data_IF_599965449769
#
_entry.id   IF_599965449769
#
_cell.length_a   1.000
_cell.length_b   1.000
_cell.length_c   1.000
_cell.angle_alpha   90.00
_cell.angle_beta   90.00
_cell.angle_gamma   90.00
#
_symmetry.space_group_name_H-M   'P 1'
#
loop_
_entity.id
_entity.type
_entity.pdbx_description
1 polymer ?
#
# COMPACT_ATOMS: atom_id res chain seq x y z
N UNK A 1 -70.78 73.07 6.42
CA UNK A 1 -70.60 72.03 5.14
C UNK A 1 -69.71 71.36 5.16
N UNK A 2 -69.90 70.11 4.53
CA UNK A 2 -68.88 68.94 4.70
C UNK A 2 -68.22 68.77 4.60
N UNK A 3 -66.56 67.96 5.38
CA UNK A 3 -65.96 67.32 4.86
C UNK A 3 -65.29 66.42 6.02
N UNK A 4 -66.15 65.03 5.61
CA UNK A 4 -65.62 63.75 6.63
C UNK A 4 -63.60 63.63 6.83
N UNK A 5 -64.01 63.58 8.49
CA UNK A 5 -62.61 63.08 8.90
C UNK A 5 -62.76 61.84 8.73
N UNK A 6 -60.95 61.67 7.90
CA UNK A 6 -60.48 60.33 7.86
C UNK A 6 -59.45 60.14 8.85
N UNK A 7 -59.66 58.83 9.48
CA UNK A 7 -58.60 58.62 10.91
C UNK A 7 -57.25 57.86 9.88
N UNK A 8 -56.56 57.97 10.24
CA UNK A 8 -54.70 57.34 9.67
C UNK A 8 -54.97 56.68 10.64
N UNK A 9 -55.10 55.14 10.44
CA UNK A 9 -54.62 54.43 10.72
C UNK A 9 -52.80 54.09 10.68
N UNK A 10 -52.28 54.33 11.89
CA UNK A 10 -50.60 53.88 12.05
C UNK A 10 -50.48 52.47 12.11
N UNK A 11 -50.38 51.93 10.77
CA UNK A 11 -50.03 50.39 10.87
C UNK A 11 -48.30 50.25 11.12
N UNK A 12 -47.75 49.56 12.34
CA UNK A 12 -46.15 49.45 12.60
C UNK A 12 -46.25 48.12 11.82
N UNK A 13 -44.97 48.51 11.06
CA UNK A 13 -44.26 47.12 10.74
C UNK A 13 -43.56 46.45 11.92
N UNK A 14 -44.23 45.49 11.78
CA UNK A 14 -43.67 43.97 12.49
C UNK A 14 -42.40 43.69 11.77
N UNK A 15 -41.24 44.13 12.07
CA UNK A 15 -40.00 43.81 11.13
C UNK A 15 -39.85 42.39 12.08
N UNK A 16 -40.09 40.75 11.30
CA UNK A 16 -39.94 39.59 11.63
C UNK A 16 -38.98 39.59 11.15
N UNK A 17 -37.47 39.72 12.14
CA UNK A 17 -35.86 39.34 11.81
C UNK A 17 -36.15 38.26 11.67
N UNK A 18 -36.15 37.14 10.64
CA UNK A 18 -35.84 36.19 10.47
C UNK A 18 -34.42 35.74 10.38
N UNK A 19 -34.26 35.14 11.61
CA UNK A 19 -33.00 34.46 12.23
C UNK A 19 -32.83 33.30 11.46
N UNK A 20 -32.33 33.24 10.14
CA UNK A 20 -31.94 31.99 9.85
C UNK A 20 -30.80 31.19 10.19
N UNK A 21 -30.38 30.61 11.35
CA UNK A 21 -29.88 29.91 11.58
C UNK A 21 -29.16 28.83 10.83
N UNK A 22 -28.11 29.59 10.66
CA UNK A 22 -27.54 28.40 9.63
C UNK A 22 -27.71 26.99 10.43
N UNK A 23 -28.26 25.91 9.74
CA UNK A 23 -27.83 24.52 10.41
C UNK A 23 -26.40 24.22 11.02
N UNK A 24 -25.76 24.81 12.17
CA UNK A 24 -24.56 24.41 11.91
C UNK A 24 -24.49 22.84 12.69
N UNK A 25 -23.28 21.91 11.76
CA UNK A 25 -23.47 20.46 11.87
C UNK A 25 -23.00 20.17 13.27
N UNK A 26 -23.59 19.40 14.03
CA UNK A 26 -23.49 18.84 15.79
C UNK A 26 -22.12 17.47 15.57
N UNK A 27 -21.58 17.52 14.53
CA UNK A 27 -20.23 16.71 14.00
C UNK A 27 -18.96 17.46 14.22
N UNK A 28 -19.46 18.36 13.26
CA UNK A 28 -17.75 19.54 13.12
C UNK A 28 -18.18 20.84 12.91
N UNK A 29 -18.04 21.72 13.95
CA UNK A 29 -18.38 23.24 13.94
C UNK A 29 -17.21 23.88 14.51
N UNK A 30 -17.23 25.55 14.32
CA UNK A 30 -15.96 26.25 14.24
C UNK A 30 -16.31 26.77 16.01
N UNK A 31 -14.99 26.50 16.78
CA UNK A 31 -14.77 26.71 18.26
C UNK A 31 -14.60 28.11 18.84
N UNK A 32 -14.80 28.57 19.41
CA UNK A 32 -14.36 30.25 19.89
C UNK A 32 -13.27 30.78 19.63
N UNK A 33 -12.02 30.12 19.21
CA UNK A 33 -10.65 30.17 18.83
C UNK A 33 -10.57 30.11 17.28
N UNK A 34 -11.65 30.02 16.03
CA UNK A 34 -12.03 30.18 15.07
C UNK A 34 -11.42 28.25 14.52
N UNK A 35 -10.98 27.76 15.24
CA UNK A 35 -10.49 26.19 14.75
C UNK A 35 -11.42 25.40 14.82
N UNK A 36 -11.96 24.08 14.28
CA UNK A 36 -12.43 23.34 14.23
C UNK A 36 -12.48 22.26 15.13
N UNK A 37 -13.99 22.04 15.43
CA UNK A 37 -13.97 21.36 17.10
C UNK A 37 -14.65 19.99 16.65
N UNK A 38 -14.33 18.66 16.52
CA UNK A 38 -14.80 17.83 16.15
C UNK A 38 -15.20 16.58 16.76
N UNK A 39 -16.59 16.03 17.11
CA UNK A 39 -17.37 15.37 17.91
C UNK A 39 -17.50 13.80 17.69
N UNK A 40 -17.03 13.09 18.58
CA UNK A 40 -17.23 12.16 18.31
C UNK A 40 -18.53 10.99 17.67
N UNK A 41 -18.94 10.35 17.14
CA UNK A 41 -19.95 9.38 17.49
C UNK A 41 -20.13 8.24 17.12
N UNK A 42 -21.07 7.69 17.42
CA UNK A 42 -21.77 6.22 17.18
C UNK A 42 -22.17 6.21 15.43
N UNK A 43 -21.70 4.81 15.23
CA UNK A 43 -22.63 3.91 13.76
C UNK A 43 -23.96 3.75 14.36
N UNK A 44 -24.71 3.54 13.59
CA UNK A 44 -26.01 2.83 13.80
C UNK A 44 -25.64 1.18 14.31
N UNK A 45 -26.37 1.05 15.40
CA UNK A 45 -26.01 -0.34 15.91
C UNK A 45 -24.82 -0.03 16.95
N UNK A 46 -24.24 0.70 17.18
CA UNK A 46 -22.87 1.35 18.22
C UNK A 46 -23.89 2.19 19.73
N UNK A 47 -23.31 1.42 20.66
CA UNK A 47 -23.64 2.06 21.30
C UNK A 47 -22.76 3.21 22.25
N UNK A 48 -21.52 3.06 21.44
CA UNK A 48 -20.10 3.83 21.82
C UNK A 48 -19.69 4.97 20.98
N UNK A 49 -19.53 5.90 21.29
CA UNK A 49 -19.12 7.19 20.23
C UNK A 49 -17.58 7.17 20.04
N UNK A 50 -17.07 6.09 19.14
CA UNK A 50 -15.68 6.03 18.62
C UNK A 50 -15.29 6.78 17.27
N UNK A 51 -16.18 6.95 16.37
CA UNK A 51 -15.59 7.46 15.47
C UNK A 51 -15.57 8.98 15.45
N UNK A 52 -14.75 9.23 14.24
CA UNK A 52 -14.39 11.13 14.31
C UNK A 52 -14.68 11.56 13.35
N UNK A 53 -15.33 12.38 12.55
CA UNK A 53 -15.21 13.27 11.22
C UNK A 53 -13.49 13.47 10.62
N UNK A 54 -13.10 12.25 9.87
CA UNK A 54 -11.81 13.16 9.30
C UNK A 54 -11.37 13.94 9.68
N UNK A 55 -10.09 14.96 10.20
CA UNK A 55 -9.79 15.75 9.86
C UNK A 55 -8.68 16.43 8.67
N UNK A 56 -9.49 16.58 7.89
CA UNK A 56 -8.53 16.98 6.50
C UNK A 56 -8.00 18.81 6.26
N UNK A 57 -7.77 19.75 7.58
CA UNK A 57 -7.79 20.52 7.38
C UNK A 57 -6.36 21.03 6.98
N UNK A 58 -5.46 19.84 7.35
CA UNK A 58 -4.07 19.16 6.13
C UNK A 58 -4.38 19.57 4.58
N UNK A 59 -5.54 20.14 3.99
CA UNK A 59 -5.56 19.84 2.64
C UNK A 59 -4.80 21.16 2.51
N UNK A 60 -3.93 20.91 1.09
CA UNK A 60 -2.63 21.83 0.61
C UNK A 60 -1.38 21.75 0.20
N UNK A 61 -0.98 22.48 -0.26
CA UNK A 61 0.82 21.65 -0.19
C UNK A 61 1.88 21.66 1.11
N UNK A 62 2.26 20.33 1.08
CA UNK A 62 2.81 20.22 1.98
C UNK A 62 1.96 19.97 3.75
N UNK A 63 0.99 19.24 3.25
CA UNK A 63 -0.46 19.20 4.55
C UNK A 63 -0.69 20.20 4.36
N UNK A 64 -0.55 21.45 3.92
CA UNK A 64 -1.21 22.75 4.39
C UNK A 64 -0.43 23.85 5.09
N UNK A 65 -0.83 24.98 4.99
CA UNK A 65 0.04 26.02 5.78
C UNK A 65 1.41 26.63 5.40
N UNK A 66 1.59 25.57 4.32
CA UNK A 66 2.72 25.68 3.58
C UNK A 66 2.58 26.64 2.11
N UNK A 67 2.59 27.84 2.15
CA UNK A 67 2.92 28.00 0.31
C UNK A 67 3.64 27.60 -0.60
N UNK A 68 2.65 27.66 -2.08
CA UNK A 68 3.58 27.00 -2.80
C UNK A 68 4.65 27.81 -2.88
N UNK A 69 6.01 26.92 -3.62
CA UNK A 69 7.21 27.25 -3.89
C UNK A 69 7.27 28.24 -5.47
N UNK A 70 8.09 29.37 -5.46
CA UNK A 70 7.82 30.17 -6.59
C UNK A 70 9.40 29.46 -7.21
N UNK A 71 8.95 28.50 -8.49
CA UNK A 71 10.00 27.93 -8.93
C UNK A 71 10.62 28.55 -10.37
N UNK A 72 11.68 29.04 -10.04
CA UNK A 72 12.39 29.80 -11.60
C UNK A 72 12.07 29.44 -13.01
N UNK A 73 11.62 30.24 -13.40
CA UNK A 73 11.53 29.99 -15.13
C UNK A 73 12.63 30.07 -16.00
N UNK A 74 12.78 28.37 -16.35
CA UNK A 74 13.98 28.58 -17.56
C UNK A 74 14.00 28.29 -18.72
N UNK A 75 12.53 27.89 -18.99
CA UNK A 75 11.95 28.18 -20.33
C UNK A 75 10.46 29.00 -20.78
N UNK A 76 10.69 29.64 -21.84
CA UNK A 76 9.29 30.55 -22.01
C UNK A 76 8.67 29.95 -23.71
N UNK A 77 7.48 29.65 -23.92
CA UNK A 77 7.01 29.62 -25.17
C UNK A 77 6.09 30.62 -25.49
N UNK A 78 5.50 31.08 -26.33
CA UNK A 78 4.69 31.73 -26.55
C UNK A 78 4.10 31.03 -27.57
N UNK A 79 2.30 31.55 -27.97
CA UNK A 79 1.19 31.40 -28.16
C UNK A 79 1.46 31.17 -29.64
N UNK A 80 1.13 30.26 -30.63
CA UNK A 80 1.65 30.15 -32.03
C UNK A 80 -0.02 29.36 -33.05
N UNK A 81 0.06 29.78 -34.09
CA UNK A 81 -1.33 29.17 -34.29
C UNK A 81 -1.01 27.41 -34.57
N UNK A 82 -1.89 26.75 -34.62
CA UNK A 82 -1.91 25.31 -35.00
C UNK A 82 -1.65 24.65 -33.42
N UNK A 83 -1.35 23.78 -32.98
CA UNK A 83 -1.21 22.42 -32.53
C UNK A 83 0.09 22.61 -32.01
N UNK A 84 -0.20 23.07 -30.61
CA UNK A 84 1.47 23.31 -29.75
C UNK A 84 1.98 22.13 -28.94
N UNK A 85 1.38 21.02 -28.89
CA UNK A 85 1.68 19.67 -27.94
C UNK A 85 3.15 19.51 -28.39
N UNK A 86 3.38 19.40 -29.55
CA UNK A 86 4.97 19.13 -29.81
C UNK A 86 5.87 19.78 -28.97
N UNK A 87 5.56 21.13 -29.23
CA UNK A 87 6.08 22.20 -28.95
C UNK A 87 6.55 22.63 -27.39
N UNK A 88 5.29 22.03 -26.89
CA UNK A 88 5.15 21.88 -24.88
C UNK A 88 5.74 20.75 -24.68
N UNK A 89 6.17 19.66 -25.15
CA UNK A 89 6.49 18.59 -24.66
C UNK A 89 7.95 18.46 -24.92
N UNK A 90 7.93 18.96 -26.18
CA UNK A 90 9.74 19.31 -26.18
C UNK A 90 10.45 20.17 -25.52
N UNK A 91 9.82 21.41 -25.17
CA UNK A 91 10.20 22.20 -23.71
C UNK A 91 10.25 21.31 -22.15
N UNK A 92 9.37 20.74 -21.75
CA UNK A 92 9.03 20.05 -20.60
C UNK A 92 10.49 18.80 -20.83
N UNK A 93 10.57 17.90 -22.00
CA UNK A 93 11.84 17.35 -22.50
C UNK A 93 13.25 18.35 -21.85
N UNK A 94 13.61 18.95 -22.65
CA UNK A 94 14.63 20.08 -22.14
C UNK A 94 14.65 20.47 -20.57
N UNK A 95 13.93 20.68 -20.19
CA UNK A 95 13.87 20.99 -18.63
C UNK A 95 14.25 19.66 -17.44
N UNK A 96 13.57 18.65 -18.67
CA UNK A 96 13.67 17.20 -17.45
C UNK A 96 14.98 16.92 -17.65
N UNK A 97 15.95 17.38 -18.84
CA UNK A 97 17.20 17.33 -19.16
C UNK A 97 17.95 18.14 -18.12
N UNK A 98 17.80 18.87 -17.32
CA UNK A 98 18.17 20.07 -16.51
C UNK A 98 18.85 19.27 -14.91
N UNK A 99 19.64 19.32 -14.22
CA UNK A 99 20.23 18.83 -12.74
C UNK A 99 19.03 19.78 -11.93
N UNK A 100 18.26 18.72 -11.56
CA UNK A 100 17.63 19.75 -9.75
C UNK A 100 18.76 20.06 -9.42
N UNK A 101 18.18 21.54 -8.90
CA UNK A 101 18.56 21.93 -7.72
C UNK A 101 18.45 21.37 -6.18
N UNK A 102 18.50 22.10 -4.95
CA UNK A 102 18.99 21.86 -3.53
C UNK A 102 17.83 21.55 -3.32
N UNK A 103 16.49 21.74 -3.65
CA UNK A 103 15.38 21.69 -3.46
C UNK A 103 14.39 21.01 -4.22
N UNK A 104 15.03 19.99 -5.02
CA UNK A 104 14.73 19.39 -6.00
C UNK A 104 13.86 19.61 -7.24
N UNK A 105 14.38 20.80 -7.75
CA UNK A 105 13.23 21.59 -8.83
C UNK A 105 14.16 21.49 -9.63
N UNK A 106 13.99 21.50 -11.62
CA UNK A 106 15.02 21.68 -12.14
C UNK A 106 14.23 22.86 -13.08
N UNK A 107 13.27 23.36 -13.11
CA UNK A 107 12.73 24.86 -13.38
C UNK A 107 11.09 24.94 -13.82
N UNK A 108 10.50 26.18 -14.25
CA UNK A 108 9.34 26.03 -14.73
C UNK A 108 9.55 26.36 -15.69
N UNK A 109 8.63 25.62 -17.05
CA UNK A 109 8.28 25.98 -18.28
C UNK A 109 7.12 27.19 -18.63
N UNK A 110 7.27 28.22 -18.21
CA UNK A 110 6.24 28.98 -18.69
C UNK A 110 5.69 29.37 -20.01
N UNK A 111 4.65 29.18 -20.03
CA UNK A 111 3.52 29.56 -21.05
C UNK A 111 3.30 31.02 -20.90
N UNK A 112 3.14 31.80 -21.77
CA UNK A 112 2.82 32.79 -21.99
C UNK A 112 1.41 33.48 -22.46
N UNK A 113 0.62 34.50 -21.80
CA UNK A 113 -0.55 34.75 -22.40
C UNK A 113 -1.13 34.42 -23.52
N UNK A 114 -2.14 33.40 -24.33
CA UNK A 114 -2.58 32.89 -25.38
C UNK A 114 -3.31 32.02 -25.17
N UNK A 115 -4.03 31.53 -26.18
CA UNK A 115 -4.17 30.05 -26.48
C UNK A 115 -3.34 28.86 -27.23
N UNK A 116 -3.58 28.00 -26.31
CA UNK A 116 -2.57 26.71 -27.01
C UNK A 116 -3.47 25.64 -26.92
N UNK A 117 -3.56 25.23 -28.69
CA UNK A 117 -4.63 23.96 -29.09
C UNK A 117 -3.45 23.14 -28.44
N UNK A 118 -3.94 21.85 -28.27
CA UNK A 118 -3.29 20.71 -27.79
C UNK A 118 -4.05 19.28 -28.04
N UNK A 119 -3.34 18.57 -29.54
CA UNK A 119 -3.92 17.61 -29.70
C UNK A 119 -3.36 15.94 -28.80
N UNK A 120 -3.75 15.72 -28.09
CA UNK A 120 -3.72 14.36 -26.64
C UNK A 120 -2.86 14.78 -25.96
N UNK A 121 -2.02 14.24 -24.85
CA UNK A 121 -1.22 14.57 -24.07
C UNK A 121 0.25 15.30 -23.69
N UNK A 122 0.21 15.97 -22.60
CA UNK A 122 1.49 16.25 -22.18
C UNK A 122 1.85 15.59 -20.81
N UNK A 123 3.60 15.08 -21.03
CA UNK A 123 3.97 14.21 -19.98
C UNK A 123 5.32 14.67 -19.37
N UNK A 124 5.05 14.50 -18.21
CA UNK A 124 5.71 15.36 -16.85
C UNK A 124 6.53 13.85 -16.37
N UNK A 125 7.04 13.02 -16.97
CA UNK A 125 7.99 11.73 -16.37
C UNK A 125 9.04 11.94 -15.61
N UNK A 126 9.34 12.90 -14.81
CA UNK A 126 10.74 13.62 -14.15
C UNK A 126 10.29 14.03 -13.22
N UNK A 127 10.50 14.39 -11.50
CA UNK A 127 10.78 15.24 -10.87
C UNK A 127 11.01 16.39 -10.98
N UNK A 128 10.50 17.22 -9.92
CA UNK A 128 11.14 18.85 -10.36
C UNK A 128 10.59 20.06 -11.20
N UNK A 129 9.70 19.31 -12.32
CA UNK A 129 8.89 20.39 -13.55
C UNK A 129 7.75 21.14 -13.04
N UNK A 130 7.52 22.19 -13.30
CA UNK A 130 6.73 23.01 -13.12
C UNK A 130 6.51 23.42 -14.57
N UNK A 131 4.64 22.91 -15.12
CA UNK A 131 4.10 24.10 -16.11
C UNK A 131 3.25 24.95 -15.52
N UNK A 132 3.62 26.33 -16.03
CA UNK A 132 3.25 27.73 -15.27
C UNK A 132 2.39 28.38 -16.65
N UNK A 133 1.47 28.79 -16.31
CA UNK A 133 0.19 29.85 -17.12
C UNK A 133 0.72 31.55 -16.42
N UNK A 134 0.10 32.33 -17.36
CA UNK A 134 0.46 33.76 -17.03
C UNK A 134 -0.53 33.83 -16.25
N UNK A 135 -1.73 33.47 -15.95
CA UNK A 135 -2.98 33.79 -15.43
C UNK A 135 -4.42 32.90 -16.21
N UNK A 136 -5.08 32.96 -15.60
CA UNK A 136 -6.55 32.22 -16.60
C UNK A 136 -6.97 33.28 -17.44
N UNK A 137 -6.90 32.07 -18.46
CA UNK A 137 -7.35 33.24 -19.78
C UNK A 137 -9.21 33.94 -19.52
N UNK A 138 -9.07 34.90 -18.99
CA UNK A 138 -10.47 35.18 -19.09
C UNK A 138 -10.80 36.77 -19.94
N UNK A 139 -11.71 37.30 -20.13
CA UNK A 139 -12.36 37.82 -21.15
C UNK A 139 -11.56 39.61 -20.41
N UNK A 140 -11.28 39.44 -19.31
CA UNK A 140 -11.03 40.96 -18.18
C UNK A 140 -9.40 41.07 -18.32
N UNK A 141 -8.78 40.01 -17.76
CA UNK A 141 -7.14 39.78 -17.53
C UNK A 141 -6.22 39.25 -18.57
N UNK A 142 -6.95 38.42 -20.02
CA UNK A 142 -6.12 37.33 -20.96
C UNK A 142 -5.85 36.31 -19.89
N UNK A 143 -4.52 36.21 -20.37
CA UNK A 143 -4.00 34.63 -19.68
C UNK A 143 -3.89 33.32 -20.62
N UNK A 144 -3.16 32.12 -19.53
CA UNK A 144 -3.10 31.07 -20.72
C UNK A 144 -4.31 30.27 -20.56
N UNK A 145 -4.62 29.62 -21.67
CA UNK A 145 -5.73 28.98 -21.83
C UNK A 145 -5.04 27.59 -22.72
N UNK A 146 -4.78 26.06 -22.57
CA UNK A 146 -4.44 24.80 -23.02
C UNK A 146 -5.78 24.25 -23.20
N UNK A 147 -6.27 24.12 -24.64
CA UNK A 147 -7.66 23.42 -24.83
C UNK A 147 -7.51 22.27 -25.50
N UNK A 148 -7.76 21.23 -24.96
CA UNK A 148 -7.90 19.93 -25.19
C UNK A 148 -8.38 19.84 -26.79
N UNK A 149 -7.64 19.18 -27.83
CA UNK A 149 -8.67 19.30 -29.15
C UNK A 149 -8.89 17.86 -29.68
N UNK A 150 -8.15 16.79 -28.96
CA UNK A 150 -8.39 15.10 -29.34
C UNK A 150 -10.19 15.17 -29.22
N UNK A 151 -10.66 14.21 -30.14
CA UNK A 151 -12.14 14.13 -30.10
C UNK A 151 -12.34 12.69 -29.08
N UNK A 152 -11.41 12.43 -28.47
CA UNK A 152 -11.43 10.87 -27.38
C UNK A 152 -11.91 11.72 -25.66
N UNK A 153 -11.77 10.59 -25.06
CA UNK A 153 -11.45 10.41 -24.02
C UNK A 153 -10.18 9.92 -23.37
N UNK A 154 -9.34 11.16 -22.35
CA UNK A 154 -7.88 10.96 -22.18
C UNK A 154 -7.00 11.81 -21.30
N UNK A 155 -6.49 11.22 -20.54
CA UNK A 155 -5.95 12.09 -19.76
C UNK A 155 -4.89 13.33 -20.02
N UNK A 156 -5.19 14.94 -19.97
CA UNK A 156 -4.58 16.08 -20.78
C UNK A 156 -3.52 16.23 -20.56
N UNK A 157 -2.97 16.21 -19.42
CA UNK A 157 -1.37 16.46 -18.43
C UNK A 157 -1.49 15.00 -17.68
N UNK A 158 -0.48 14.52 -18.02
CA UNK A 158 0.08 13.00 -16.74
C UNK A 158 1.12 14.06 -16.54
N UNK A 159 1.25 13.44 -15.16
CA UNK A 159 2.34 13.60 -14.16
C UNK A 159 2.59 12.17 -13.67
N UNK A 160 3.24 11.62 -14.23
CA UNK A 160 3.71 10.28 -14.23
C UNK A 160 5.29 9.84 -14.72
N UNK A 161 5.71 8.97 -13.24
CA UNK A 161 6.99 8.40 -13.46
C UNK A 161 7.02 7.00 -13.76
N UNK A 162 8.21 6.14 -13.60
CA UNK A 162 8.27 4.85 -14.10
C UNK A 162 7.60 4.12 -12.71
N UNK A 163 6.64 4.35 -12.02
CA UNK A 163 5.98 3.98 -10.74
C UNK A 163 5.86 2.44 -11.12
N UNK A 164 6.49 1.90 -10.15
CA UNK A 164 6.41 0.27 -9.82
C UNK A 164 5.97 0.01 -8.45
N UNK A 165 4.70 -0.25 -8.21
CA UNK A 165 4.26 -0.47 -7.14
C UNK A 165 4.94 -2.30 -6.89
N UNK A 166 6.52 -1.95 -5.60
CA UNK A 166 6.95 -3.51 -5.66
C UNK A 166 5.77 -4.19 -4.97
N UNK A 167 4.99 -4.83 -4.88
CA UNK A 167 4.48 -5.73 -3.83
C UNK A 167 5.52 -5.80 -2.95
N UNK A 168 4.74 -6.31 -1.83
CA UNK A 168 5.47 -6.08 -0.46
C UNK A 168 6.40 -7.15 -0.40
N UNK A 169 8.24 -7.04 -0.86
CA UNK A 169 9.46 -8.15 -0.53
C UNK A 169 9.65 -7.65 0.38
N UNK A 170 9.66 -8.38 1.85
CA UNK A 170 10.06 -7.94 3.05
C UNK A 170 11.93 -8.20 2.29
N UNK A 171 13.01 -6.94 2.78
CA UNK A 171 14.43 -7.08 2.75
C UNK A 171 14.68 -8.25 3.05
N UNK A 172 13.44 -9.59 3.91
CA UNK A 172 14.48 -11.24 3.83
C UNK A 172 13.23 -11.77 3.11
N UNK A 173 12.69 -11.70 2.19
CA UNK A 173 12.64 -12.19 0.35
C UNK A 173 13.20 -13.21 -0.25
N UNK A 174 13.89 -13.86 -0.17
CA UNK A 174 14.92 -14.45 -0.88
C UNK A 174 14.63 -15.25 -2.52
N UNK A 175 13.59 -15.76 -3.11
CA UNK A 175 12.69 -15.59 -4.18
C UNK A 175 10.96 -16.21 -3.92
N UNK A 176 11.12 -16.72 -5.14
CA UNK A 176 9.72 -16.43 -5.55
C UNK A 176 9.15 -17.80 -7.17
N UNK A 177 8.72 -18.55 -6.56
CA UNK A 177 8.98 -19.16 -7.91
C UNK A 177 6.89 -19.95 -7.77
N UNK A 178 6.97 -20.09 -9.52
CA UNK A 178 5.15 -20.84 -9.65
C UNK A 178 5.34 -22.16 -9.03
N UNK A 179 4.62 -22.73 -8.21
CA UNK A 179 4.26 -23.89 -7.87
C UNK A 179 4.13 -25.24 -9.14
N UNK A 180 4.78 -26.18 -8.81
CA UNK A 180 5.10 -26.76 -10.44
C UNK A 180 3.83 -27.88 -10.46
N UNK A 181 2.76 -28.17 -9.18
CA UNK A 181 2.22 -29.01 -9.75
C UNK A 181 2.51 -30.13 -8.62
N UNK A 182 1.95 -31.17 -8.32
CA UNK A 182 1.86 -32.72 -7.45
C UNK A 182 2.98 -33.50 -8.08
N UNK A 183 3.91 -33.81 -7.62
CA UNK A 183 4.80 -35.06 -8.38
C UNK A 183 5.98 -34.15 -8.81
N UNK A 184 6.44 -32.85 -8.55
CA UNK A 184 7.14 -32.11 -9.02
C UNK A 184 8.23 -31.59 -8.34
N UNK A 185 9.11 -30.92 -8.58
CA UNK A 185 10.43 -30.29 -7.24
C UNK A 185 10.15 -28.90 -7.76
N UNK A 186 10.14 -28.39 -7.18
CA UNK A 186 10.30 -26.72 -6.69
C UNK A 186 12.07 -26.12 -6.47
N UNK A 187 12.72 -25.18 -7.17
CA UNK A 187 13.86 -24.96 -6.41
C UNK A 187 13.86 -23.30 -6.49
N UNK A 188 14.44 -23.52 -5.35
CA UNK A 188 14.43 -21.21 -4.83
C UNK A 188 15.69 -21.14 -4.51
N UNK A 189 16.07 -19.77 -5.14
CA UNK A 189 17.63 -19.64 -4.96
C UNK A 189 17.36 -18.89 -3.11
N UNK A 190 18.35 -19.77 -2.21
CA UNK A 190 18.38 -19.04 -1.15
C UNK A 190 20.24 -19.09 -0.94
N UNK A 191 20.54 -18.34 -1.75
CA UNK A 191 22.07 -17.65 -1.66
C UNK A 191 22.35 -17.01 -0.83
N UNK A 192 21.49 -15.79 -0.44
CA UNK A 192 21.71 -14.75 0.59
C UNK A 192 21.28 -14.92 1.50
N UNK A 193 20.40 -15.57 1.84
CA UNK A 193 20.32 -16.01 3.02
C UNK A 193 21.13 -16.79 3.74
N UNK A 194 22.09 -17.71 3.25
CA UNK A 194 22.62 -18.68 3.60
C UNK A 194 23.85 -17.81 3.70
N UNK A 195 24.63 -16.98 2.94
CA UNK A 195 25.38 -16.17 3.38
C UNK A 195 25.47 -15.25 4.62
N UNK A 196 24.34 -14.93 4.56
CA UNK A 196 23.88 -13.92 5.89
C UNK A 196 23.88 -14.99 7.44
N UNK A 197 23.48 -16.02 7.24
CA UNK A 197 23.70 -16.84 8.27
C UNK A 197 24.46 -17.56 8.46
N UNK A 198 25.50 -17.62 7.39
CA UNK A 198 27.15 -18.11 7.94
C UNK A 198 27.78 -17.03 8.98
N UNK A 199 27.82 -16.03 8.69
CA UNK A 199 28.12 -14.85 9.50
C UNK A 199 27.73 -14.79 10.75
N UNK A 200 26.60 -15.60 11.32
CA UNK A 200 25.83 -15.57 12.24
C UNK A 200 26.20 -16.69 13.38
N UNK A 201 25.01 -17.54 13.52
CA UNK A 201 24.86 -18.52 14.69
C UNK A 201 24.95 -19.82 13.72
N UNK A 202 24.44 -19.89 12.93
CA UNK A 202 24.80 -20.91 11.56
C UNK A 202 23.77 -21.80 11.48
N UNK A 203 22.67 -21.47 12.23
CA UNK A 203 21.27 -22.12 12.01
C UNK A 203 20.19 -20.97 11.24
N UNK A 204 20.01 -21.67 10.13
CA UNK A 204 19.01 -20.93 9.15
C UNK A 204 17.70 -21.32 8.91
N UNK A 205 16.47 -20.51 9.25
CA UNK A 205 14.97 -21.01 9.19
C UNK A 205 14.81 -20.28 8.53
N UNK A 206 13.10 -20.65 7.76
CA UNK A 206 13.03 -20.49 6.04
C UNK A 206 11.58 -20.41 6.58
N UNK A 207 10.61 -19.13 6.04
CA UNK A 207 9.29 -19.35 6.44
C UNK A 207 9.19 -19.01 4.27
N UNK A 208 8.29 -20.04 4.18
CA UNK A 208 7.57 -19.91 2.92
C UNK A 208 5.98 -19.94 2.73
N UNK A 209 5.27 -19.10 2.16
CA UNK A 209 4.29 -18.39 2.44
C UNK A 209 3.51 -18.49 0.85
N UNK A 210 2.31 -18.11 0.58
CA UNK A 210 1.88 -17.64 -0.69
C UNK A 210 0.28 -16.30 -0.41
N UNK A 211 0.04 -15.81 -1.69
CA UNK A 211 -0.67 -14.76 -1.36
C UNK A 211 -2.05 -14.96 -2.06
N UNK A 212 -2.02 -16.49 -2.64
CA UNK A 212 -3.25 -16.53 -3.16
C UNK A 212 -3.95 -17.76 -2.21
N UNK A 213 -5.58 -17.10 -2.12
CA UNK A 213 -6.34 -18.35 -1.39
C UNK A 213 -6.66 -20.19 -2.36
N UNK A 214 -5.32 -20.72 -2.58
CA UNK A 214 -5.46 -22.24 -2.97
C UNK A 214 -4.42 -23.12 -2.03
N UNK A 215 -5.21 -24.22 -1.85
CA UNK A 215 -4.55 -25.39 -0.71
C UNK A 215 -3.29 -25.88 -1.88
N UNK A 216 -2.08 -26.11 -1.29
CA UNK A 216 -0.82 -26.72 -1.53
C UNK A 216 -0.09 -27.14 -0.87
N UNK A 217 0.59 -28.26 -0.89
CA UNK A 217 1.34 -28.70 -0.23
C UNK A 217 2.35 -29.41 -0.22
N UNK A 218 3.56 -29.41 0.22
CA UNK A 218 5.20 -30.27 -0.05
C UNK A 218 5.34 -31.27 0.82
N UNK A 219 6.19 -32.06 0.73
CA UNK A 219 6.94 -33.11 1.24
C UNK A 219 7.37 -32.51 2.60
N UNK A 220 7.07 -34.05 3.73
CA UNK A 220 7.93 -33.32 5.35
C UNK A 220 9.25 -33.66 5.04
N UNK A 221 9.98 -33.69 6.12
CA UNK A 221 10.61 -34.22 6.48
C UNK A 221 10.34 -35.98 6.77
N UNK A 222 9.15 -36.16 8.22
CA UNK A 222 8.50 -37.30 8.18
C UNK A 222 7.76 -37.70 7.14
N UNK A 223 7.82 -37.46 5.77
CA UNK A 223 7.35 -38.19 4.28
C UNK A 223 9.34 -38.82 3.71
N UNK A 224 9.83 -38.69 4.39
CA UNK A 224 11.43 -39.11 3.92
C UNK A 224 11.89 -40.32 3.76
N UNK A 225 10.21 -41.35 3.15
CA UNK A 225 10.47 -42.32 2.61
C UNK A 225 10.05 -41.81 0.57
N UNK A 226 10.28 -40.67 0.32
CA UNK A 226 9.30 -40.89 -0.41
C UNK A 226 10.08 -39.26 -1.31
N UNK A 227 9.98 -38.16 -0.79
CA UNK A 227 11.25 -37.00 -1.43
C UNK A 227 11.00 -35.77 -0.34
N UNK A 228 12.10 -35.84 0.45
CA UNK A 228 11.97 -34.51 1.75
C UNK A 228 12.60 -33.59 1.14
N UNK A 229 11.99 -32.21 2.22
CA UNK A 229 12.82 -30.77 1.54
C UNK A 229 14.78 -30.90 1.61
N UNK A 230 15.35 -30.60 0.96
CA UNK A 230 16.62 -30.72 0.63
C UNK A 230 17.64 -29.13 0.65
N UNK A 231 18.39 -28.91 1.12
CA UNK A 231 19.50 -27.34 0.93
C UNK A 231 20.55 -28.15 0.32
N UNK A 232 21.22 -27.61 -1.28
CA UNK A 232 21.85 -28.21 -1.74
C UNK A 232 23.10 -26.57 -1.91
N UNK A 233 24.23 -26.87 -1.06
CA UNK A 233 25.31 -25.90 -1.14
C UNK A 233 26.29 -26.29 -2.06
N UNK A 234 26.22 -25.25 -3.10
CA UNK A 234 27.54 -24.97 -4.08
C UNK A 234 28.91 -24.25 -3.70
N UNK A 235 29.98 -25.25 -3.16
CA UNK A 235 31.06 -24.53 -2.40
C UNK A 235 32.11 -24.22 -3.38
N UNK A 236 32.53 -22.64 -2.99
CA UNK A 236 34.20 -22.36 -3.59
C UNK A 236 35.31 -22.84 -3.32
N UNK A 237 35.53 -23.97 -4.38
CA UNK A 237 37.37 -24.52 -4.05
C UNK A 237 37.79 -23.26 -4.56
N UNK A 238 39.09 -23.21 -4.03
CA UNK A 238 39.84 -21.71 -4.19
C UNK A 238 40.75 -22.30 -4.89
N UNK A 239 41.18 -22.70 -6.15
CA UNK A 239 41.50 -23.25 -7.42
C UNK A 239 41.97 -24.71 -7.66
N UNK A 240 41.18 -25.39 -7.24
CA UNK A 240 41.03 -26.73 -7.61
C UNK A 240 40.57 -27.87 -8.64
N UNK A 241 39.30 -26.67 -8.83
CA UNK A 241 39.08 -26.98 -10.53
C UNK A 241 37.27 -28.17 -10.33
N UNK A 242 36.95 -27.91 -9.50
CA UNK A 242 35.20 -28.45 -9.91
C UNK A 242 34.62 -28.28 -8.16
N UNK A 243 33.79 -27.40 -8.47
CA UNK A 243 32.98 -26.90 -7.70
C UNK A 243 32.43 -28.69 -6.34
N UNK A 244 32.40 -28.45 -4.88
CA UNK A 244 31.56 -29.01 -3.91
C UNK A 244 30.79 -29.11 -3.88
N UNK A 245 29.25 -30.37 -3.81
CA UNK A 245 28.01 -30.11 -3.18
C UNK A 245 27.89 -30.34 -2.12
N UNK A 246 27.22 -29.96 -1.22
CA UNK A 246 26.82 -30.53 0.24
C UNK A 246 25.44 -30.14 0.32
N UNK A 247 24.66 -31.28 0.58
CA UNK A 247 23.30 -31.74 0.71
C UNK A 247 22.86 -31.42 2.16
N UNK A 248 22.05 -31.01 2.65
CA UNK A 248 21.68 -31.02 3.84
C UNK A 248 20.03 -31.05 4.33
N UNK A 249 19.38 -31.60 5.35
CA UNK A 249 18.20 -32.37 5.27
C UNK A 249 17.86 -31.37 6.61
N UNK A 250 16.54 -30.87 6.74
CA UNK A 250 16.10 -29.95 7.98
C UNK A 250 16.47 -30.50 8.79
N UNK A 251 16.73 -29.81 9.91
CA UNK A 251 16.45 -30.30 11.51
C UNK A 251 14.92 -30.25 12.23
N UNK A 252 14.15 -29.11 11.40
CA UNK A 252 12.93 -29.38 11.63
C UNK A 252 12.15 -28.40 10.57
N UNK A 253 11.23 -29.29 10.72
CA UNK A 253 10.04 -28.66 9.43
C UNK A 253 8.45 -28.68 10.15
N UNK A 254 7.72 -27.82 9.91
CA UNK A 254 6.26 -27.91 10.25
C UNK A 254 5.78 -26.67 8.86
N UNK A 255 4.23 -26.71 9.38
CA UNK A 255 3.16 -25.45 8.98
C UNK A 255 2.67 -25.48 10.44
N UNK A 256 2.20 -24.04 10.48
CA UNK A 256 1.23 -23.73 10.97
C UNK A 256 0.03 -23.62 10.50
N UNK A 257 -1.15 -23.10 11.09
CA UNK A 257 -2.39 -22.60 10.72
C UNK A 257 -3.29 -21.70 11.47
N UNK A 258 -3.84 -21.18 10.97
CA UNK A 258 -4.47 -19.84 11.98
C UNK A 258 -5.96 -20.29 11.87
N UNK A 259 -6.81 -19.87 12.63
CA UNK A 259 -7.94 -19.68 13.19
C UNK A 259 -8.58 -20.80 14.03
N UNK A 260 -9.02 -21.62 13.73
CA UNK A 260 -9.51 -22.80 15.41
C UNK A 260 -8.13 -23.79 15.48
N UNK A 261 -7.88 -23.53 14.85
CA UNK A 261 -6.36 -24.54 14.29
C UNK A 261 -5.35 -23.98 14.98
N UNK A 262 -5.45 -22.55 15.58
CA UNK A 262 -3.97 -21.67 15.29
C UNK A 262 -3.28 -22.10 16.69
N UNK A 263 -3.66 -22.67 17.64
CA UNK A 263 -3.28 -23.50 18.90
C UNK A 263 -2.79 -24.82 18.44
N UNK A 264 -3.07 -25.52 17.40
CA UNK A 264 -2.69 -26.64 16.68
C UNK A 264 -0.91 -26.83 16.15
N UNK A 265 -0.29 -27.80 16.52
CA UNK A 265 1.13 -28.00 16.49
C UNK A 265 0.70 -29.29 15.27
N UNK A 266 1.66 -28.76 13.71
CA UNK A 266 1.51 -29.91 12.70
C UNK A 266 3.32 -30.37 12.78
N UNK A 267 4.19 -30.49 13.94
CA UNK A 267 5.53 -31.09 13.35
C UNK A 267 5.52 -32.29 12.72
N UNK A 268 4.58 -33.36 13.56
CA UNK A 268 4.75 -34.49 13.19
C UNK A 268 3.79 -35.42 11.88
N UNK A 269 3.24 -33.81 11.16
CA UNK A 269 2.78 -34.29 9.57
C UNK A 269 3.91 -34.71 8.59
N UNK A 270 3.09 -35.40 7.67
CA UNK A 270 4.24 -35.52 6.77
C UNK A 270 3.66 -35.10 5.34
N UNK A 271 3.72 -33.29 5.33
CA UNK A 271 2.89 -32.56 4.54
C UNK A 271 3.23 -31.61 5.05
N UNK A 272 4.02 -30.74 4.40
CA UNK A 272 4.06 -29.13 4.93
C UNK A 272 3.09 -28.00 3.80
N UNK A 273 1.73 -28.18 4.59
CA UNK A 273 0.33 -27.26 3.95
C UNK A 273 1.09 -25.75 3.75
N UNK A 274 0.66 -25.44 2.55
CA UNK A 274 0.47 -23.75 2.61
C UNK A 274 -0.43 -23.12 1.63
N UNK A 275 -1.44 -22.23 2.44
CA UNK A 275 -2.71 -21.18 1.31
C UNK A 275 -2.48 -20.22 2.01
N UNK A 276 -3.05 -19.19 1.68
CA UNK A 276 -3.44 -18.10 2.06
C UNK A 276 -5.17 -17.69 2.08
N UNK A 277 -5.73 -17.82 3.75
CA UNK A 277 -6.91 -17.80 4.12
C UNK A 277 -7.53 -16.20 2.94
N UNK A 278 -6.64 -15.69 2.68
CA UNK A 278 -7.04 -14.75 2.02
C UNK A 278 -7.92 -12.97 3.16
N UNK A 279 -8.83 -12.71 3.12
CA UNK A 279 -9.50 -11.73 4.38
C UNK A 279 -9.66 -12.50 5.29
N UNK A 280 -9.48 -13.75 5.26
CA UNK A 280 -9.71 -14.23 7.18
C UNK A 280 -8.67 -15.14 7.08
N UNK A 281 -7.40 -15.11 8.14
CA UNK A 281 -6.65 -15.61 8.32
C UNK A 281 -6.55 -17.43 9.17
N UNK A 282 -8.03 -17.89 8.88
CA UNK A 282 -8.77 -18.78 9.92
C UNK A 282 -7.95 -19.94 9.15
N UNK A 283 -7.89 -19.90 7.61
CA UNK A 283 -7.21 -20.80 7.06
C UNK A 283 -6.30 -20.87 6.31
N UNK A 284 -5.42 -19.53 6.64
CA UNK A 284 -3.97 -19.40 6.33
C UNK A 284 -2.82 -20.34 7.07
N UNK A 285 -2.30 -21.12 5.60
CA UNK A 285 -0.98 -21.72 6.46
C UNK A 285 0.09 -21.49 5.57
N UNK A 286 1.40 -21.63 6.59
CA UNK A 286 2.63 -21.23 6.39
C UNK A 286 3.38 -22.14 6.69
N UNK A 287 4.76 -22.54 6.04
CA UNK A 287 5.72 -23.65 6.35
C UNK A 287 6.67 -22.60 6.57
N UNK A 288 7.21 -23.81 7.90
CA UNK A 288 9.03 -23.25 8.46
C UNK A 288 9.60 -24.30 8.12
N UNK A 289 10.84 -24.09 7.76
CA UNK A 289 12.32 -25.08 8.01
C UNK A 289 13.29 -24.75 8.77
N UNK A 290 13.91 -25.78 9.10
CA UNK A 290 15.19 -25.27 9.80
C UNK A 290 16.24 -26.02 9.21
N UNK A 291 17.34 -25.49 8.67
CA UNK A 291 18.79 -26.28 8.94
C UNK A 291 19.91 -25.92 9.63
N UNK A 292 20.86 -26.59 9.71
CA UNK A 292 22.26 -26.60 10.76
C UNK A 292 23.20 -26.59 9.84
N UNK A 293 24.09 -25.04 9.60
CA UNK A 293 24.78 -24.74 8.60
C UNK A 293 26.27 -24.92 9.55
N UNK A 294 25.91 -25.34 10.83
CA UNK A 294 27.41 -25.43 11.26
C UNK A 294 28.53 -26.58 10.62
N UNK A 295 28.14 -27.41 10.08
CA UNK A 295 29.10 -28.02 8.60
C UNK A 295 30.12 -27.79 7.80
N UNK A 296 29.45 -26.39 7.57
CA UNK A 296 29.72 -25.66 6.45
C UNK A 296 31.01 -25.00 6.84
N UNK A 297 31.88 -24.87 6.57
CA UNK A 297 33.59 -24.27 6.82
C UNK A 297 33.59 -23.73 5.78
N UNK A 298 33.90 -23.62 4.33
CA UNK A 298 34.03 -23.02 3.43
C UNK A 298 33.32 -22.03 2.53
N UNK A 299 33.67 -21.25 1.87
CA UNK A 299 33.00 -20.01 1.01
C UNK A 299 31.52 -20.49 0.23
N UNK A 300 30.60 -20.24 0.33
CA UNK A 300 29.41 -20.65 -0.91
C UNK A 300 29.60 -19.91 -1.84
N UNK A 301 29.10 -20.48 -3.18
CA UNK A 301 28.82 -19.64 -4.17
C UNK A 301 27.18 -19.63 -4.30
N UNK A 302 26.71 -20.31 -4.00
CA UNK A 302 25.13 -20.48 -4.61
C UNK A 302 24.65 -21.74 -3.40
N UNK A 303 23.04 -21.58 -3.33
CA UNK A 303 22.64 -22.18 -2.64
C UNK A 303 21.24 -22.86 -2.86
N UNK A 304 20.25 -23.53 -3.24
CA UNK A 304 19.38 -24.44 -3.88
C UNK A 304 18.57 -24.47 -2.55
N UNK A 305 17.40 -24.65 -2.51
CA UNK A 305 16.38 -25.27 -1.33
C UNK A 305 15.29 -26.05 -2.42
N UNK A 306 15.15 -27.09 -2.13
CA UNK A 306 14.23 -27.73 -2.93
C UNK A 306 12.91 -28.36 -2.28
N UNK A 307 12.13 -28.39 -2.77
CA UNK A 307 11.05 -28.97 -2.00
C UNK A 307 9.67 -29.86 -3.06
N UNK A 308 9.28 -30.61 -2.75
CA UNK A 308 8.68 -31.77 -3.57
C UNK A 308 7.31 -31.63 -3.04
N UNK A 309 6.24 -31.37 -4.46
CA UNK A 309 4.83 -31.26 -4.75
C UNK A 309 3.99 -32.21 -4.08
N UNK A 310 3.32 -32.33 -3.34
CA UNK A 310 2.82 -33.75 -2.66
C UNK A 310 1.39 -33.90 -2.59
N UNK A 311 0.67 -32.04 -2.37
CA UNK A 311 -0.54 -32.48 -2.40
C UNK A 311 -1.56 -31.14 -3.24
N UNK A 312 -2.74 -30.98 -3.79
CA UNK A 312 -3.08 -29.71 -4.33
C UNK A 312 -4.80 -30.36 -3.86
N UNK A 313 -5.48 -29.20 -3.84
CA UNK A 313 -7.02 -29.23 -4.01
C UNK A 313 -7.73 -29.87 -5.37
N UNK A 314 -8.54 -31.14 -5.24
CA UNK A 314 -9.30 -31.68 -6.47
C UNK A 314 -10.20 -30.82 -6.52
N UNK A 315 -10.73 -30.32 -8.00
CA UNK A 315 -12.24 -30.12 -8.08
C UNK A 315 -11.96 -28.66 -8.25
N UNK A 316 -11.28 -27.60 -8.07
CA UNK A 316 -10.93 -26.08 -7.79
C UNK A 316 -10.67 -25.73 -9.14
N UNK A 317 -10.90 -24.72 -10.37
CA UNK A 317 -10.24 -24.14 -10.93
C UNK A 317 -8.48 -23.71 -10.63
N UNK A 318 -7.82 -24.53 -11.18
CA UNK A 318 -6.32 -23.99 -10.64
C UNK A 318 -5.84 -23.10 -11.04
N UNK A 319 -5.54 -22.03 -9.79
CA UNK A 319 -4.81 -20.68 -10.47
C UNK A 319 -3.61 -21.19 -10.39
N UNK A 320 -2.57 -19.90 -11.10
CA UNK A 320 -1.14 -20.08 -11.04
C UNK A 320 -0.80 -19.66 -9.99
N UNK A 321 -0.57 -20.78 -8.80
CA UNK A 321 0.31 -20.26 -7.69
C UNK A 321 1.09 -20.15 -7.97
N UNK A 322 1.95 -18.44 -6.69
CA UNK A 322 3.28 -18.44 -6.68
C UNK A 322 2.92 -19.31 -4.98
N UNK A 323 4.92 -19.69 -4.52
CA UNK A 323 5.05 -19.78 -3.64
C UNK A 323 6.59 -18.54 -2.95
N UNK A 324 6.78 -18.25 -1.89
CA UNK A 324 7.37 -16.92 -1.96
C UNK A 324 8.06 -17.78 -1.12
N UNK A 325 10.06 -17.35 -0.44
CA UNK A 325 10.49 -18.28 0.14
C UNK A 325 11.66 -16.90 1.15
N UNK A 326 11.03 -16.45 2.44
CA UNK A 326 11.86 -15.44 2.88
C UNK A 326 12.85 -15.94 4.07
N UNK A 327 14.41 -15.62 4.39
CA UNK A 327 14.96 -15.36 5.37
C UNK A 327 14.37 -15.26 6.63
N UNK A 328 14.56 -15.73 8.15
CA UNK A 328 13.90 -15.86 8.99
C UNK A 328 15.28 -15.36 10.01
N UNK A 329 15.35 -14.21 10.67
CA UNK A 329 16.41 -14.07 11.53
C UNK A 329 15.74 -14.76 13.03
N UNK A 330 14.90 -14.56 13.80
CA UNK A 330 14.45 -15.59 14.62
C UNK A 330 14.10 -16.81 14.19
N UNK A 331 15.12 -17.49 14.91
CA UNK A 331 15.12 -19.50 14.68
C UNK A 331 14.97 -20.14 16.17
N UNK A 332 14.61 -18.76 17.11
CA UNK A 332 14.10 -19.99 18.39
C UNK A 332 13.45 -20.75 18.59
N UNK A 333 12.82 -21.39 17.20
CA UNK A 333 11.26 -21.73 17.40
C UNK A 333 11.79 -23.25 17.49
N UNK A 334 11.00 -23.98 18.34
CA UNK A 334 10.75 -25.44 18.09
C UNK A 334 9.89 -26.32 17.57
N UNK A 335 10.29 -27.45 16.86
CA UNK A 335 9.14 -27.94 15.74
C UNK A 335 7.83 -28.13 16.65
N UNK A 336 8.05 -28.95 17.39
CA UNK A 336 7.22 -29.64 18.51
C UNK A 336 5.85 -28.22 18.66
N UNK A 337 6.45 -27.36 19.29
CA UNK A 337 6.42 -25.97 20.00
C UNK A 337 5.33 -25.38 19.13
N UNK A 338 5.88 -24.78 18.48
CA UNK A 338 5.39 -24.09 17.25
C UNK A 338 4.09 -24.33 16.84
N UNK A 339 2.96 -22.77 16.37
CA UNK A 339 2.16 -23.13 16.43
C UNK A 339 1.46 -21.67 15.52
N UNK A 340 0.46 -21.35 14.67
CA UNK A 340 -0.16 -20.33 14.57
C UNK A 340 0.44 -18.63 15.56
N UNK A 341 0.05 -18.89 16.51
CA UNK A 341 0.11 -17.81 17.46
C UNK A 341 1.44 -17.94 18.04
N UNK A 342 2.42 -18.38 17.81
CA UNK A 342 3.82 -18.37 18.54
C UNK A 342 4.38 -18.42 17.45
N UNK A 343 4.45 -18.49 16.10
CA UNK A 343 5.53 -18.67 15.30
C UNK A 343 6.33 -17.26 14.96
N UNK A 344 7.33 -17.17 14.56
CA UNK A 344 8.76 -16.27 14.41
C UNK A 344 8.00 -15.29 13.46
N UNK A 345 7.59 -14.14 13.12
CA UNK A 345 7.15 -12.90 12.55
C UNK A 345 8.14 -12.32 12.24
N UNK A 346 9.48 -12.39 11.95
CA UNK A 346 10.14 -11.61 11.90
C UNK A 346 10.18 -10.46 10.58
N UNK A 347 8.75 -10.41 9.71
CA UNK A 347 8.88 -9.72 8.65
C UNK A 347 8.56 -10.46 7.21
N UNK A 348 9.28 -11.84 7.35
CA UNK A 348 9.39 -12.47 6.58
C UNK A 348 8.03 -13.62 6.51
N UNK A 349 7.25 -13.32 7.26
CA UNK A 349 6.06 -13.76 7.32
C UNK A 349 4.93 -12.89 6.89
N UNK A 350 4.25 -13.03 5.80
CA UNK A 350 3.39 -12.16 5.03
C UNK A 350 3.80 -10.70 5.01
N UNK A 351 4.11 -9.81 3.86
CA UNK A 351 4.35 -8.46 3.75
C UNK A 351 3.45 -7.69 4.29
N UNK A 352 2.11 -8.01 4.57
CA UNK A 352 1.29 -7.78 5.14
C UNK A 352 1.19 -7.99 6.52
N UNK A 353 1.61 -6.96 8.08
CA UNK A 353 1.40 -7.45 8.95
C UNK A 353 -0.48 -6.95 9.46
N UNK A 354 -0.92 -8.08 10.18
CA UNK A 354 -2.10 -7.97 10.93
C UNK A 354 -2.21 -6.93 11.94
N UNK A 355 -3.48 -6.30 11.77
CA UNK A 355 -4.26 -5.38 12.37
C UNK A 355 -5.13 -6.07 13.36
N UNK A 356 -4.42 -5.79 14.99
CA UNK A 356 -4.73 -6.41 15.88
C UNK A 356 -6.12 -6.04 16.96
N UNK A 357 -6.19 -4.61 16.63
CA UNK A 357 -7.03 -4.07 17.33
C UNK A 357 -8.73 -4.36 16.55
N UNK A 358 -9.51 -4.81 17.24
CA UNK A 358 -11.10 -5.52 17.24
C UNK A 358 -11.70 -4.01 16.14
N UNK A 359 -11.76 -3.07 16.62
CA UNK A 359 -12.23 -2.05 15.77
C UNK A 359 -11.13 -0.67 16.15
N UNK A 360 -11.19 -0.29 14.59
CA UNK A 360 -10.37 0.68 14.40
C UNK A 360 -11.46 1.50 13.73
N UNK A 361 -11.26 2.98 14.54
CA UNK A 361 -12.66 3.91 14.19
C UNK A 361 -12.26 4.82 12.74
N UNK A 362 -13.33 5.20 12.26
CA UNK A 362 -13.23 6.27 11.73
C UNK A 362 -12.40 7.29 12.51
N UNK A 363 -11.32 8.37 11.55
CA UNK A 363 -10.90 9.34 12.54
C UNK A 363 -9.32 8.92 13.39
N UNK A 364 -9.40 7.20 13.54
CA UNK A 364 -8.02 7.12 13.86
C UNK A 364 -6.79 7.27 13.57
N UNK A 365 -6.33 7.57 14.37
CA UNK A 365 -4.71 7.64 14.19
C UNK A 365 -3.52 6.56 14.55
N UNK A 366 -4.42 5.58 15.03
CA UNK A 366 -3.53 4.71 15.67
C UNK A 366 -4.21 3.25 15.62
N UNK A 367 -3.51 2.34 15.75
CA UNK A 367 -4.18 0.77 15.71
C UNK A 367 -3.24 0.13 16.17
N UNK A 368 -3.13 -1.21 16.81
CA UNK A 368 -2.05 -1.98 17.04
C UNK A 368 -2.17 -3.30 16.20
N UNK A 369 -1.09 -3.32 16.19
CA UNK A 369 -0.83 -4.83 15.27
C UNK A 369 -0.15 -6.00 15.80
N UNK A 370 0.40 -6.98 15.14
CA UNK A 370 0.78 -8.65 15.45
C UNK A 370 2.45 -8.57 15.90
N UNK A 371 2.62 -7.67 15.15
CA UNK A 371 4.14 -7.34 15.68
C UNK A 371 4.98 -5.90 14.68
N UNK A 372 5.55 -5.21 15.73
CA UNK A 372 5.68 -3.35 15.12
C UNK A 372 7.30 -3.41 14.50
N UNK A 373 8.20 -4.67 15.36
CA UNK A 373 9.24 -5.20 15.14
C UNK A 373 9.81 -4.70 13.69
N UNK A 374 9.39 -4.95 12.89
CA UNK A 374 10.50 -4.42 11.04
C UNK A 374 9.71 -3.13 11.01
N UNK A 375 9.00 -2.32 11.96
CA UNK A 375 8.60 -0.83 10.87
C UNK A 375 9.17 0.32 11.86
N UNK A 376 9.58 1.39 11.27
CA UNK A 376 10.06 2.58 11.97
C UNK A 376 9.34 3.48 11.35
N UNK A 377 9.37 4.61 12.79
CA UNK A 377 9.40 5.91 12.38
C UNK A 377 9.40 6.55 10.88
N UNK A 378 8.90 7.20 10.13
CA UNK A 378 9.25 7.84 9.26
C UNK A 378 8.81 6.92 7.54
N UNK A 379 8.62 5.05 8.20
CA UNK A 379 8.10 4.39 7.14
C UNK A 379 7.26 4.94 6.55
N UNK A 380 6.87 4.60 4.69
CA UNK A 380 5.67 4.72 4.54
C UNK A 380 5.22 3.52 4.26
N UNK A 381 3.91 3.10 4.34
CA UNK A 381 3.26 1.90 4.79
C UNK A 381 2.03 2.13 3.75
N UNK A 382 1.28 0.92 3.50
CA UNK A 382 -0.19 1.22 3.16
C UNK A 382 -0.72 0.75 4.24
N UNK A 383 -2.06 1.09 4.66
CA UNK A 383 -2.66 0.36 5.39
C UNK A 383 -4.33 0.39 4.82
N UNK A 384 -3.63 -1.05 4.72
CA UNK A 384 -5.46 -1.89 4.11
C UNK A 384 -6.33 -2.47 4.76
N UNK A 385 -7.73 -1.99 3.87
CA UNK A 385 -8.92 -2.77 4.90
C UNK A 385 -9.36 -3.90 3.72
N UNK A 386 -9.67 -5.44 4.34
CA UNK A 386 -9.83 -6.42 4.03
C UNK A 386 -11.37 -7.18 4.40
N UNK A 387 -12.60 -6.41 3.63
CA UNK A 387 -13.38 -7.01 3.85
C UNK A 387 -13.94 -8.14 3.11
N UNK A 388 -14.77 -9.12 4.40
CA UNK A 388 -15.31 -10.44 4.20
C UNK A 388 -17.05 -10.34 3.47
N UNK A 389 -17.26 -11.34 2.98
CA UNK A 389 -18.27 -12.07 2.75
C UNK A 389 -19.44 -11.17 3.29
N UNK A 390 -19.42 -11.91 4.62
CA UNK A 390 -20.64 -11.00 5.99
C UNK A 390 -20.88 -9.27 5.68
N UNK A 391 -19.40 -8.61 5.74
CA UNK A 391 -19.89 -6.77 5.01
C UNK A 391 -20.73 -6.98 3.99
N UNK A 392 -20.06 -7.59 2.43
CA UNK A 392 -21.25 -7.80 1.65
C UNK A 392 -22.73 -7.64 1.73
N UNK A 393 -23.28 -8.79 2.82
CA UNK A 393 -24.19 -9.29 2.66
C UNK A 393 -25.05 -9.00 3.98
N UNK A 394 -23.95 -7.80 4.86
CA UNK A 394 -25.14 -7.47 6.03
C UNK A 394 -25.47 -6.22 5.40
N UNK A 395 -24.17 -5.26 4.87
CA UNK A 395 -25.17 -3.82 3.96
C UNK A 395 -25.29 -3.75 2.76
N UNK A 396 -26.08 -5.19 2.24
CA UNK A 396 -26.51 -5.24 0.99
C UNK A 396 -25.63 -4.73 -0.39
N UNK A 397 -24.49 -4.89 -0.34
CA UNK A 397 -23.64 -4.42 -1.18
C UNK A 397 -23.65 -4.83 -2.71
N UNK A 398 -24.33 -6.05 -2.11
CA UNK A 398 -24.12 -6.73 -3.81
C UNK A 398 -24.87 -6.32 -5.10
N UNK A 399 -25.94 -5.94 -4.60
CA UNK A 399 -26.84 -4.92 -5.50
C UNK A 399 -26.40 -4.05 -6.40
N UNK A 400 -25.31 -3.32 -6.26
CA UNK A 400 -24.06 -2.21 -6.58
C UNK A 400 -23.37 -2.99 -7.30
N UNK A 401 -22.48 -4.54 -7.62
CA UNK A 401 -21.86 -5.49 -8.03
C UNK A 401 -20.73 -5.18 -7.13
N UNK A 402 -20.68 -4.87 -5.91
CA UNK A 402 -19.34 -4.84 -4.92
C UNK A 402 -19.08 -6.15 -4.60
N UNK A 403 -18.22 -7.08 -4.74
CA UNK A 403 -17.18 -7.68 -3.82
C UNK A 403 -16.55 -7.28 -3.06
N UNK A 404 -15.89 -8.77 -2.21
CA UNK A 404 -15.51 -8.30 -1.02
C UNK A 404 -13.69 -8.13 -1.67
N UNK A 405 -13.67 -8.69 -2.31
CA UNK A 405 -12.05 -8.47 -3.28
C UNK A 405 -12.13 -7.02 -3.61
N UNK A 406 -12.97 -6.94 -4.65
CA UNK A 406 -13.09 -4.96 -5.27
C UNK A 406 -13.06 -4.39 -4.30
N UNK A 407 -13.30 -4.16 -2.99
CA UNK A 407 -13.53 -3.59 -2.33
C UNK A 407 -11.94 -3.42 -1.25
N UNK A 408 -11.38 -4.10 -1.06
CA UNK A 408 -9.76 -4.20 -0.63
C UNK A 408 -9.36 -2.66 -1.30
N UNK A 409 -9.21 -1.60 -0.21
CA UNK A 409 -8.90 -0.29 0.02
C UNK A 409 -7.68 -0.25 0.31
N UNK A 410 -6.36 0.34 -0.13
CA UNK A 410 -5.35 0.57 0.72
C UNK A 410 -5.39 2.08 0.65
N UNK A 411 -4.55 2.63 1.99
CA UNK A 411 -4.55 3.97 2.39
C UNK A 411 -3.11 4.29 2.57
N UNK A 412 -2.64 5.07 2.01
CA UNK A 412 -0.90 5.27 2.27
C UNK A 412 -0.76 6.22 3.21
N UNK A 413 0.17 5.75 4.19
CA UNK A 413 0.51 6.54 5.40
C UNK A 413 2.02 6.85 5.77
N UNK A 414 1.87 7.66 6.86
CA UNK A 414 3.66 8.00 7.27
C UNK A 414 3.31 7.62 8.54
N UNK A 415 4.49 6.43 9.07
CA UNK A 415 4.36 5.97 10.40
C UNK A 415 4.84 7.19 11.25
N UNK A 416 4.29 7.64 12.77
CA UNK A 416 4.78 9.06 13.47
C UNK A 416 5.37 8.51 14.48
N UNK A 417 4.72 7.27 15.33
CA UNK A 417 5.52 6.89 16.28
C UNK A 417 5.03 5.26 16.64
N UNK A 418 5.97 5.06 16.97
CA UNK A 418 6.15 3.31 17.79
C UNK A 418 5.96 3.13 19.25
N UNK A 419 5.11 2.40 19.80
CA UNK A 419 5.08 2.27 21.33
C UNK A 419 4.32 0.65 20.78
N UNK A 420 5.43 -0.46 21.66
CA UNK A 420 4.99 -1.76 21.50
C UNK A 420 5.07 -2.08 20.64
N UNK A 421 3.76 -2.45 20.16
CA UNK A 421 2.95 -2.91 19.00
C UNK A 421 2.19 -1.93 18.66
N UNK A 422 1.66 -1.02 19.08
CA UNK A 422 0.90 0.12 18.59
C UNK A 422 1.48 1.34 17.83
N UNK A 423 0.78 1.41 16.13
CA UNK A 423 1.45 2.54 15.37
C UNK A 423 0.34 3.70 15.59
N UNK A 424 0.78 4.49 15.08
CA UNK A 424 0.74 5.67 14.80
C UNK A 424 0.98 6.46 13.42
N UNK A 425 -0.29 7.17 12.77
CA UNK A 425 0.21 7.31 11.44
C UNK A 425 -0.09 8.94 11.66
N UNK A 426 0.42 9.59 9.96
CA UNK A 426 0.17 11.02 10.31
C UNK A 426 -0.85 11.53 9.61
N UNK A 427 -1.55 10.66 8.63
CA UNK A 427 -3.21 11.24 8.82
C UNK A 427 -4.54 10.11 8.90
N UNK A 428 -5.80 10.69 9.42
CA UNK A 428 -6.39 9.62 10.26
C UNK A 428 -7.29 8.50 8.72
N UNK A 429 -7.23 7.44 9.33
CA UNK A 429 -8.34 6.30 8.60
C UNK A 429 -9.68 7.32 8.31
N UNK A 430 -10.06 6.76 7.04
CA UNK A 430 -11.31 7.36 6.33
C UNK A 430 -12.44 6.33 6.82
N UNK A 431 -12.22 5.19 7.11
CA UNK A 431 -13.23 3.96 7.04
C UNK A 431 -12.64 3.27 8.36
N UNK A 432 -13.79 2.72 8.97
CA UNK A 432 -13.97 2.02 9.97
C UNK A 432 -13.03 0.62 9.51
N UNK A 433 -12.05 -0.24 10.61
CA UNK A 433 -12.17 -1.32 10.36
C UNK A 433 -12.22 -2.40 11.34
N UNK A 434 -12.90 -3.21 11.23
CA UNK A 434 -13.91 -3.84 12.46
C UNK A 434 -12.90 -5.52 12.03
N UNK A 435 -12.91 -6.24 12.89
CA UNK A 435 -12.32 -7.47 13.17
C UNK A 435 -13.50 -8.43 12.43
N UNK A 436 -15.05 -8.44 12.83
CA UNK A 436 -16.11 -8.68 12.60
C UNK A 436 -16.26 -9.28 11.10
N UNK A 437 -15.84 -7.75 10.04
CA UNK A 437 -15.91 -7.66 8.72
C UNK A 437 -14.59 -8.00 8.24
N UNK A 438 -13.91 -8.67 8.59
CA UNK A 438 -12.43 -9.36 7.85
C UNK A 438 -10.99 -8.14 8.51
N UNK A 439 -11.26 -6.98 9.23
CA UNK A 439 -9.99 -6.46 9.97
C UNK A 439 -9.43 -5.45 9.10
N UNK A 440 -8.10 -5.65 8.84
CA UNK A 440 -7.26 -5.10 7.97
C UNK A 440 -5.54 -5.64 8.34
N UNK A 441 -4.81 -5.06 7.60
CA UNK A 441 -3.52 -5.10 7.39
C UNK A 441 -2.52 -4.12 7.57
N UNK A 442 -1.14 -3.81 7.79
CA UNK A 442 -0.56 -3.15 7.05
C UNK A 442 0.57 -3.31 6.54
N UNK A 443 1.16 -3.02 5.91
CA UNK A 443 3.10 -3.21 4.76
C UNK A 443 3.40 -2.08 4.48
N UNK A 444 4.78 -2.35 4.29
CA UNK A 444 5.86 -1.18 4.20
C UNK A 444 5.32 -0.33 2.80
N UNK A 445 5.31 0.49 2.41
CA UNK A 445 5.03 0.86 0.82
C UNK A 445 6.37 1.11 0.05
N UNK A 446 6.64 0.81 -0.78
CA UNK A 446 7.91 0.36 -1.25
C UNK A 446 7.70 0.89 -3.34
N UNK A 447 6.84 2.52 -2.79
CA UNK A 447 7.00 2.81 -4.28
C UNK A 447 7.88 2.78 -5.07
N UNK A 448 8.91 2.80 -6.12
CA UNK A 448 9.85 3.18 -6.95
C UNK A 448 9.41 4.39 -8.16
N UNK A 449 10.22 5.39 -7.93
CA UNK A 449 9.74 6.07 -9.69
C UNK A 449 8.77 7.35 -9.49
N UNK A 450 7.99 7.14 -8.31
CA UNK A 450 7.44 8.40 -8.46
C UNK A 450 7.99 9.38 -8.46
N UNK A 451 7.22 10.34 -9.58
CA UNK A 451 7.77 11.40 -9.31
C UNK A 451 7.20 12.45 -8.18
N UNK A 452 8.25 13.55 -7.65
CA UNK A 452 7.77 14.77 -6.77
C UNK A 452 8.17 16.20 -7.11
N UNK A 453 7.67 16.94 -6.71
CA UNK A 453 8.22 18.60 -6.95
C UNK A 453 7.59 18.60 -8.15
N UNK A 454 6.42 18.14 -8.73
CA UNK A 454 5.81 18.70 -9.78
C UNK A 454 4.87 19.81 -10.06
N UNK A 455 4.19 20.78 -10.43
CA UNK A 455 2.98 21.10 -10.70
C UNK A 455 2.30 21.72 -11.77
N UNK A 456 1.54 21.87 -12.09
CA UNK A 456 0.39 22.78 -13.30
C UNK A 456 -0.32 23.50 -12.57
N UNK A 457 0.23 24.70 -13.00
CA UNK A 457 0.04 26.31 -12.12
C UNK A 457 -0.31 27.57 -13.12
N UNK A 458 -1.45 28.42 -12.68
CA UNK A 458 -1.75 29.52 -12.82
C UNK A 458 -2.12 29.76 -14.22
N UNK A 459 -3.31 28.82 -14.83
CA UNK A 459 -3.97 28.80 -16.22
C UNK A 459 -5.28 28.09 -16.27
N UNK A 460 -5.95 28.46 -17.23
CA UNK A 460 -7.19 27.78 -17.58
C UNK A 460 -6.53 26.69 -18.48
N UNK A 461 -7.38 25.47 -18.21
CA UNK A 461 -7.55 24.10 -19.06
C UNK A 461 -9.00 24.06 -19.48
N UNK A 462 -9.28 24.20 -20.70
CA UNK A 462 -10.65 23.40 -21.49
C UNK A 462 -10.32 22.34 -22.20
N UNK A 463 -11.70 21.81 -22.62
CA UNK A 463 -11.83 20.64 -23.43
C UNK A 463 -13.15 20.61 -24.71
N UNK A 464 -12.71 20.27 -25.52
CA UNK A 464 -13.77 20.61 -26.77
C UNK A 464 -14.48 18.77 -26.66
N UNK A 465 -13.76 17.98 -26.50
CA UNK A 465 -14.53 16.54 -26.41
C UNK A 465 -16.13 16.50 -25.65
#
# INVERSE_FOLDING_TARGET
>A
MNNRALILLFVLPLIFSWHIFAQTSSLVYPGEDGTLLYIPYANQGQNNAVNKIPDFSYAGYMGGGVSLPDVPVVETLYPEPGDARSRIQAAIDRVSALTPDASGFRGAVLLTSGLYEINGSLDINQSGIVLRGAGQNTAENGGTELIATAQTQHSFIRLQGNEIAVSPVSELTLDTQQYPGIGNWITFNVTNGIVDELESDKVISFHIFTDINQFTSYASREDALQNPPTLTLTLNLNGTGSDSLITLYPIADTYVRGGDDAENNFGSEASLAIKNGGTTVRVTREVYLKFDLSSVTEEISHADLKLYGKKDLTGEPIQTVFHTIAYMKDDSWEEMEINFNNRPMDGAGSAFMRITTPYVASGAFTFDVDSASNFNVGDSIIVVRTPNQTWIDELEMAQYGWTADSYVIGYERIITAINGNTISINIPLVQAMEDLYGGGSIYKSSIKGRIRNCGVENMMISSIY
#
